data_IF_495565189112
#
_entry.id   IF_495565189112
#
_cell.length_a   1.000
_cell.length_b   1.000
_cell.length_c   1.000
_cell.angle_alpha   90.00
_cell.angle_beta   90.00
_cell.angle_gamma   90.00
#
_symmetry.space_group_name_H-M   'P 1'
#
loop_
_entity.id
_entity.type
_entity.pdbx_description
1 polymer ?
#
# COMPACT_ATOMS: atom_id res chain seq x y z
N UNK A 1 17.84 13.82 -2.55
CA UNK A 1 17.20 13.32 -1.92
C UNK A 1 17.18 11.37 -3.32
N UNK A 2 17.97 10.43 -2.83
CA UNK A 2 17.89 9.62 -3.42
C UNK A 2 16.99 8.82 -4.43
N UNK A 3 15.45 8.33 -3.40
CA UNK A 3 14.77 8.03 -4.24
C UNK A 3 14.45 8.83 -4.90
N UNK A 4 13.91 10.37 -5.18
CA UNK A 4 13.61 11.03 -6.07
C UNK A 4 14.41 10.72 -7.03
N UNK A 5 15.56 10.33 -7.40
CA UNK A 5 16.09 10.12 -8.64
C UNK A 5 15.78 9.11 -9.13
N UNK A 6 15.97 7.80 -8.30
CA UNK A 6 15.78 6.96 -9.21
C UNK A 6 14.04 6.39 -9.36
N UNK A 7 13.07 7.14 -9.19
CA UNK A 7 11.53 7.16 -9.41
C UNK A 7 11.65 8.23 -10.70
N UNK A 8 12.51 8.87 -11.20
CA UNK A 8 12.56 9.32 -12.95
C UNK A 8 12.21 7.89 -13.64
N UNK A 9 12.19 6.99 -13.43
CA UNK A 9 12.68 5.77 -14.06
C UNK A 9 13.80 5.55 -15.27
N UNK A 10 15.10 7.13 -14.80
CA UNK A 10 15.98 6.82 -15.52
C UNK A 10 16.74 5.67 -15.10
N UNK A 11 18.30 5.35 -15.39
CA UNK A 11 19.09 4.35 -15.21
C UNK A 11 20.38 5.74 -15.07
N UNK A 12 20.62 5.24 -13.57
CA UNK A 12 22.30 6.12 -13.74
C UNK A 12 23.50 5.18 -13.03
N UNK A 13 24.68 5.39 -13.25
CA UNK A 13 26.09 4.38 -12.66
C UNK A 13 25.70 5.37 -11.10
N UNK A 14 26.58 4.32 -10.48
CA UNK A 14 26.89 4.43 -9.20
C UNK A 14 27.76 6.02 -8.83
N UNK A 15 28.68 6.31 -9.81
CA UNK A 15 29.60 7.66 -9.68
C UNK A 15 28.63 8.91 -9.96
N UNK A 16 27.49 8.77 -11.47
CA UNK A 16 26.56 9.95 -11.20
C UNK A 16 25.58 10.04 -10.30
N UNK A 17 24.62 8.88 -9.55
CA UNK A 17 24.53 9.21 -8.00
C UNK A 17 25.14 9.78 -7.15
N UNK A 18 26.43 9.38 -6.55
CA UNK A 18 27.36 9.57 -5.77
C UNK A 18 27.60 11.31 -5.89
N UNK A 19 28.05 11.38 -6.71
CA UNK A 19 28.01 12.94 -7.22
C UNK A 19 27.01 13.85 -7.11
N UNK A 20 25.53 13.29 -8.29
CA UNK A 20 24.39 14.54 -7.60
C UNK A 20 23.64 14.28 -6.14
N UNK A 21 24.05 13.47 -5.08
CA UNK A 21 23.63 13.93 -4.12
C UNK A 21 25.04 13.91 -3.07
N UNK A 22 25.83 13.94 -3.62
CA UNK A 22 26.96 14.96 -2.86
C UNK A 22 27.61 13.71 -1.83
N UNK A 23 27.49 12.30 -1.97
CA UNK A 23 27.94 11.04 -1.27
C UNK A 23 29.43 10.45 -1.85
N UNK A 24 30.39 9.66 -1.00
CA UNK A 24 31.05 8.35 -1.65
C UNK A 24 30.38 6.90 -2.03
N UNK A 25 30.92 6.81 -2.73
CA UNK A 25 30.30 5.35 -2.96
C UNK A 25 29.58 4.22 -2.15
N UNK A 26 30.84 4.23 -1.02
CA UNK A 26 30.53 3.49 0.49
C UNK A 26 29.08 4.03 0.79
N UNK A 27 29.24 5.23 0.69
CA UNK A 27 27.71 5.74 1.57
C UNK A 27 26.54 5.46 0.50
N UNK A 28 26.64 5.79 -0.61
CA UNK A 28 25.18 4.94 -1.65
C UNK A 28 25.47 3.95 -2.00
N UNK A 29 26.12 2.93 -1.59
CA UNK A 29 25.66 1.58 -1.41
C UNK A 29 24.78 1.46 -0.31
N UNK A 30 25.41 2.06 0.84
CA UNK A 30 24.63 1.91 2.09
C UNK A 30 23.32 2.50 1.74
N UNK A 31 22.74 4.06 1.02
CA UNK A 31 21.97 4.37 0.80
C UNK A 31 20.75 3.56 0.35
N UNK A 32 21.51 2.78 -1.03
CA UNK A 32 20.78 1.99 -1.84
C UNK A 32 20.57 0.62 -0.99
N UNK A 33 21.41 0.11 0.09
CA UNK A 33 20.55 -0.91 0.43
C UNK A 33 19.73 -0.73 2.08
N UNK A 34 19.49 0.62 2.78
CA UNK A 34 18.23 1.40 3.10
C UNK A 34 17.03 0.98 2.88
N UNK A 35 17.04 1.92 1.27
CA UNK A 35 16.05 1.40 0.39
C UNK A 35 15.48 0.37 0.35
N UNK A 36 16.40 -0.76 0.27
CA UNK A 36 15.86 -1.91 0.01
C UNK A 36 15.40 -2.92 1.57
N UNK A 37 15.74 -2.02 2.64
CA UNK A 37 15.00 -2.47 3.60
C UNK A 37 13.60 -1.56 4.20
N UNK A 38 13.27 -0.63 3.19
CA UNK A 38 12.10 -0.03 2.68
C UNK A 38 10.77 -0.86 1.77
N UNK A 39 11.66 -1.66 0.95
CA UNK A 39 10.72 -2.38 0.20
C UNK A 39 11.03 -2.19 -1.25
N UNK A 40 12.10 -0.86 -1.19
CA UNK A 40 12.21 -0.38 -2.50
C UNK A 40 13.30 -1.06 -3.37
N UNK A 41 13.18 -1.86 -4.42
CA UNK A 41 13.97 -2.58 -4.64
C UNK A 41 14.75 -2.05 -6.15
N UNK A 42 16.00 -1.83 -5.61
CA UNK A 42 16.67 -1.10 -6.60
C UNK A 42 18.08 -2.20 -7.54
N UNK A 43 17.52 -2.44 -9.15
CA UNK A 43 18.57 -3.27 -9.50
C UNK A 43 19.75 -2.68 -9.79
N UNK A 44 21.17 -3.11 -9.62
CA UNK A 44 22.63 -2.81 -9.73
C UNK A 44 22.81 -3.69 -11.46
N UNK A 45 23.08 -3.39 -12.43
CA UNK A 45 23.57 -3.72 -13.36
C UNK A 45 25.17 -3.93 -13.03
N UNK A 46 25.97 -5.23 -13.27
CA UNK A 46 26.94 -5.15 -13.29
C UNK A 46 27.26 -4.84 -14.82
N UNK A 47 28.97 -4.07 -14.71
CA UNK A 47 29.26 -3.66 -15.53
C UNK A 47 29.83 -2.04 -15.59
N UNK A 48 31.31 -1.71 -16.18
CA UNK A 48 31.67 -0.24 -16.21
C UNK A 48 30.90 0.86 -16.46
N UNK A 49 29.56 0.67 -17.29
CA UNK A 49 28.14 1.45 -17.88
C UNK A 49 27.19 0.56 -17.06
N UNK A 50 27.26 -0.03 -15.78
CA UNK A 50 26.19 -0.38 -14.84
C UNK A 50 25.64 0.56 -13.78
N UNK A 51 24.36 0.76 -14.20
CA UNK A 51 23.68 1.34 -13.09
C UNK A 51 22.76 0.87 -12.47
N UNK A 52 22.30 2.05 -11.82
CA UNK A 52 21.07 1.85 -10.70
C UNK A 52 19.92 1.94 -11.40
N UNK A 53 18.88 1.30 -11.00
CA UNK A 53 17.71 1.62 -11.45
C UNK A 53 16.11 0.95 -10.60
N UNK A 54 15.54 1.59 -9.97
CA UNK A 54 14.60 1.25 -9.11
C UNK A 54 13.76 0.22 -10.28
N UNK A 55 13.79 -0.69 -9.92
CA UNK A 55 12.31 -2.28 -10.61
C UNK A 55 11.28 -1.32 -10.67
N UNK A 56 10.71 -1.35 -11.50
CA UNK A 56 8.88 -1.37 -11.50
C UNK A 56 8.61 -1.66 -10.21
N UNK A 57 8.11 -0.84 -9.49
CA UNK A 57 7.06 -1.04 -8.47
C UNK A 57 5.95 -1.83 -8.49
N UNK A 58 5.82 -2.79 -9.02
CA UNK A 58 4.95 -3.53 -8.50
C UNK A 58 4.62 -4.23 -7.23
N UNK A 59 4.92 -3.19 -6.22
CA UNK A 59 4.78 -3.40 -4.71
C UNK A 59 4.33 -2.43 -4.50
N UNK A 60 3.14 -2.12 -4.03
CA UNK A 60 2.83 -0.90 -2.99
C UNK A 60 3.84 -0.83 -1.91
N UNK A 61 4.44 0.80 -2.02
CA UNK A 61 5.49 1.14 -0.62
C UNK A 61 4.38 1.01 0.65
N UNK A 62 5.44 0.54 1.57
CA UNK A 62 5.10 0.37 3.46
C UNK A 62 3.83 1.91 3.48
N UNK A 63 2.84 1.87 3.76
CA UNK A 63 1.73 2.90 4.38
C UNK A 63 1.60 2.75 5.40
N UNK A 64 1.71 4.17 6.20
CA UNK A 64 1.00 4.67 7.48
C UNK A 64 0.02 5.18 7.59
N UNK A 65 -1.18 4.54 8.28
CA UNK A 65 -2.24 4.60 8.18
C UNK A 65 -2.23 5.52 9.21
N UNK A 66 -3.40 6.71 9.63
CA UNK A 66 -3.84 6.99 10.75
C UNK A 66 -5.04 6.21 10.94
N UNK A 67 -5.96 6.34 11.95
CA UNK A 67 -7.00 5.69 12.63
C UNK A 67 -7.97 5.86 11.95
N UNK A 68 -8.36 7.22 11.46
CA UNK A 68 -9.49 7.53 10.60
C UNK A 68 -9.05 6.61 9.54
N UNK A 69 -7.97 6.38 8.87
CA UNK A 69 -7.67 6.23 7.42
C UNK A 69 -8.29 4.19 7.34
N UNK A 70 -7.45 3.73 8.51
CA UNK A 70 -7.95 2.29 8.46
C UNK A 70 -9.08 1.75 8.67
N UNK A 71 -9.73 3.04 9.67
CA UNK A 71 -11.52 2.70 9.64
C UNK A 71 -12.06 2.49 8.52
N UNK A 72 -11.56 3.57 7.26
CA UNK A 72 -12.12 3.78 6.35
C UNK A 72 -12.04 2.80 5.12
N UNK A 73 -10.71 2.11 5.20
CA UNK A 73 -10.01 0.47 4.59
C UNK A 73 -10.93 -0.06 5.12
N UNK A 74 -11.22 -0.05 6.61
CA UNK A 74 -11.80 -1.77 6.96
C UNK A 74 -13.35 -1.72 6.26
N UNK A 75 -14.30 -0.15 6.69
CA UNK A 75 -15.19 0.04 5.98
C UNK A 75 -15.90 0.01 4.88
N UNK A 76 -14.53 -0.24 3.87
CA UNK A 76 -14.71 -0.31 2.49
C UNK A 76 -14.47 -2.27 2.29
N UNK A 77 -13.95 -3.03 2.70
CA UNK A 77 -13.32 -4.40 3.15
C UNK A 77 -15.03 -4.37 3.15
N UNK A 78 -15.52 -4.15 4.54
CA UNK A 78 -16.72 -5.04 5.06
C UNK A 78 -17.94 -4.76 3.91
N UNK A 79 -17.92 -3.28 3.18
CA UNK A 79 -18.97 -3.23 2.27
C UNK A 79 -18.64 -4.70 0.59
N UNK A 80 -17.02 -4.45 0.49
CA UNK A 80 -17.21 -5.48 0.11
C UNK A 80 -17.21 -7.12 -0.27
N UNK A 81 -17.55 -7.60 1.02
CA UNK A 81 -17.41 -8.85 1.62
C UNK A 81 -18.78 -9.41 1.28
N UNK A 82 -19.90 -8.99 0.52
CA UNK A 82 -20.77 -9.73 0.32
C UNK A 82 -21.04 -10.12 -1.07
N UNK A 83 -22.05 -11.40 -0.55
CA UNK A 83 -21.71 -12.73 -1.71
C UNK A 83 -22.01 -12.75 -2.64
N UNK A 84 -22.20 -11.52 -3.15
CA UNK A 84 -22.49 -11.68 -4.90
C UNK A 84 -21.53 -10.66 -5.27
N UNK A 85 -20.15 -10.05 -4.73
CA UNK A 85 -19.43 -8.95 -4.98
C UNK A 85 -18.07 -10.08 -5.94
N UNK A 86 -17.80 -9.81 -6.81
CA UNK A 86 -16.27 -10.32 -7.32
C UNK A 86 -14.96 -10.71 -6.58
N UNK A 87 -14.85 -9.74 -5.78
CA UNK A 87 -13.75 -9.43 -4.90
C UNK A 87 -13.78 -9.74 -3.21
N UNK A 88 -15.20 -10.31 -2.81
CA UNK A 88 -15.93 -10.59 -1.42
C UNK A 88 -14.53 -11.66 -0.92
N UNK A 89 -13.87 -12.70 -1.78
CA UNK A 89 -13.15 -13.32 -1.26
C UNK A 89 -11.22 -13.00 -0.76
N UNK A 90 -11.28 -11.75 -1.87
CA UNK A 90 -10.26 -10.88 -1.47
C UNK A 90 -10.04 -10.14 -0.58
N UNK A 91 -11.02 -9.14 -0.09
CA UNK A 91 -11.83 -8.78 0.94
C UNK A 91 -11.75 -9.23 2.28
N UNK A 92 -12.50 -10.65 2.82
CA UNK A 92 -11.48 -11.61 3.88
C UNK A 92 -10.44 -11.59 3.98
N UNK A 93 -9.56 -11.89 2.89
CA UNK A 93 -7.99 -12.31 3.04
C UNK A 93 -7.49 -11.29 3.48
N UNK A 94 -7.90 -10.03 3.01
CA UNK A 94 -7.17 -9.02 2.95
C UNK A 94 -7.26 -8.25 4.63
N UNK A 95 -8.97 -8.43 4.88
CA UNK A 95 -9.00 -7.87 6.26
C UNK A 95 -8.83 -8.69 7.51
N UNK A 96 -8.46 -10.12 7.25
CA UNK A 96 -7.84 -10.89 8.09
C UNK A 96 -6.00 -10.64 8.17
N UNK A 97 -5.66 -10.33 7.43
CA UNK A 97 -4.29 -9.56 7.12
C UNK A 97 -3.99 -8.67 8.03
N UNK A 98 -4.90 -7.98 7.48
CA UNK A 98 -5.26 -5.91 8.45
C UNK A 98 -5.31 -6.04 10.03
N UNK A 99 -6.29 -6.99 10.32
CA UNK A 99 -6.57 -7.20 11.55
C UNK A 99 -4.99 -7.92 12.60
N UNK A 100 -4.66 -8.92 11.68
CA UNK A 100 -3.30 -9.51 12.49
C UNK A 100 -1.92 -8.59 12.61
N UNK A 101 -2.03 -7.58 11.80
CA UNK A 101 -1.14 -6.43 11.98
C UNK A 101 -1.52 -5.32 13.07
N UNK A 102 -2.71 -5.28 13.24
CA UNK A 102 -2.90 -3.91 14.01
C UNK A 102 -3.03 -4.30 15.71
N UNK A 103 -2.95 -3.24 16.85
CA UNK A 103 -2.95 -3.41 18.13
C UNK A 103 -3.96 -3.73 18.41
N UNK A 104 -4.03 -4.73 19.61
CA UNK A 104 -5.58 -4.89 20.15
C UNK A 104 -6.87 -4.06 20.71
N UNK A 105 -5.57 -3.06 21.51
CA UNK A 105 -6.55 -1.46 21.52
C UNK A 105 -6.94 -0.73 20.34
N UNK A 106 -6.85 -1.11 19.04
CA UNK A 106 -6.93 -0.03 18.00
C UNK A 106 -8.49 -1.37 17.62
N UNK A 107 -8.72 -2.30 17.67
CA UNK A 107 -9.28 -3.35 17.46
C UNK A 107 -10.52 -3.40 18.67
N UNK A 108 -10.81 -2.84 19.50
CA UNK A 108 -11.46 -2.59 20.72
C UNK A 108 -12.34 -1.25 20.27
N UNK A 109 -11.41 -0.27 19.94
CA UNK A 109 -12.06 1.43 19.05
C UNK A 109 -12.51 1.23 18.06
N UNK A 110 -12.50 0.08 17.35
CA UNK A 110 -13.56 0.13 16.05
C UNK A 110 -14.78 -0.89 15.93
N UNK A 111 -14.70 -1.54 17.17
CA UNK A 111 -16.19 -2.30 17.26
C UNK A 111 -17.48 -1.26 17.63
N UNK A 112 -17.40 -0.04 17.47
CA UNK A 112 -18.87 0.56 17.91
C UNK A 112 -18.92 1.57 16.65
N UNK A 113 -18.48 2.39 16.03
CA UNK A 113 -18.64 3.35 14.89
C UNK A 113 -18.76 2.24 13.72
N UNK A 114 -18.64 1.55 12.89
CA UNK A 114 -18.63 0.96 11.76
C UNK A 114 -19.78 0.19 11.58
N UNK A 115 -20.47 -0.59 12.61
CA UNK A 115 -21.56 -1.46 12.33
C UNK A 115 -22.81 -0.54 12.34
N UNK A 116 -22.67 0.58 12.64
CA UNK A 116 -23.78 1.22 12.72
C UNK A 116 -23.91 2.42 11.76
N UNK A 117 -22.88 3.06 11.44
CA UNK A 117 -22.67 4.01 10.67
C UNK A 117 -22.90 3.08 9.00
N UNK A 118 -22.24 2.69 8.87
CA UNK A 118 -22.58 1.40 7.65
C UNK A 118 -23.32 0.51 6.78
N UNK A 119 -23.93 -0.52 8.42
CA UNK A 119 -25.38 -0.92 8.16
C UNK A 119 -26.42 -0.30 8.17
N UNK A 120 -26.49 1.06 8.27
CA UNK A 120 -28.03 1.83 7.66
C UNK A 120 -27.51 2.50 6.30
N UNK A 121 -26.43 2.87 5.58
CA UNK A 121 -26.35 3.48 4.27
C UNK A 121 -26.34 2.09 3.48
N UNK A 122 -26.18 0.60 3.84
CA UNK A 122 -26.07 -0.50 2.96
C UNK A 122 -27.82 -1.21 3.14
N UNK A 123 -28.97 -0.73 4.08
CA UNK A 123 -30.02 -1.30 4.21
C UNK A 123 -30.81 -0.62 2.99
N UNK A 124 -30.75 1.00 2.82
CA UNK A 124 -31.12 1.95 1.89
C UNK A 124 -30.83 1.37 1.05
N UNK A 125 -29.69 1.01 0.41
CA UNK A 125 -29.74 0.68 -1.35
C UNK A 125 -29.82 -0.79 -1.61
N UNK A 126 -29.39 -1.50 -0.52
CA UNK A 126 -30.18 -3.02 -0.75
C UNK A 126 -31.71 -2.72 -1.61
N UNK A 127 -32.67 -1.86 -0.55
CA UNK A 127 -34.25 -2.04 -0.51
C UNK A 127 -34.37 -1.19 -1.99
N UNK A 128 -33.41 -0.08 -2.09
CA UNK A 128 -33.24 0.48 -3.36
C UNK A 128 -32.92 -0.20 -4.58
N UNK A 129 -32.23 -1.34 -4.44
CA UNK A 129 -31.71 -2.11 -5.35
C UNK A 129 -33.02 -3.40 -5.64
N UNK A 130 -33.80 -3.58 -5.00
CA UNK A 130 -34.81 -4.86 -4.66
C UNK A 130 -35.92 -4.17 -5.14
N UNK A 131 -36.01 -2.85 -5.16
CA UNK A 131 -37.49 -2.51 -5.43
C UNK A 131 -37.40 -1.90 -7.22
N UNK A 132 -35.70 -1.93 -8.04
CA UNK A 132 -35.90 -2.07 -9.01
C UNK A 132 -35.47 -3.02 -9.46
N UNK A 133 -35.74 -4.45 -9.39
CA UNK A 133 -36.00 -5.92 -10.26
C UNK A 133 -36.89 -6.51 -10.14
N UNK A 134 -38.36 -5.63 -9.58
CA UNK A 134 -39.29 -6.58 -9.56
C UNK A 134 -40.63 -5.51 -10.32
N UNK A 135 -40.31 -4.64 -11.31
CA UNK A 135 -41.00 -3.77 -12.48
C UNK A 135 -40.66 -4.44 -14.00
#
# INVERSE_FOLDING_TARGET
>A
MLLALLQTGQTFTGSELAERIGVNDRTLRRYIGELGALGFEVEGRPGFYGGYQLKSVDAIPPLIFSEDEMETILAGLAYIRYPEDEYAERANDLEERIRKLLPEAFLESLRMPLLKKYGEGYQMRVEAKASKSGG
#
